data_IF_847720834200
#
_entry.id   IF_847720834200
#
_cell.length_a   1.000
_cell.length_b   1.000
_cell.length_c   1.000
_cell.angle_alpha   90.00
_cell.angle_beta   90.00
_cell.angle_gamma   90.00
#
_symmetry.space_group_name_H-M   'P 1'
#
loop_
_entity.id
_entity.type
_entity.pdbx_description
1 polymer ?
#
# COMPACT_ATOMS: atom_id res chain seq x y z
N UNK A 1 49.97 -39.81 -26.45
CA UNK A 1 50.69 -39.13 -27.44
C UNK A 1 51.02 -38.24 -27.36
N UNK A 2 52.22 -37.17 -27.65
CA UNK A 2 52.12 -35.87 -27.49
C UNK A 2 51.59 -34.93 -28.08
N UNK A 3 50.76 -35.34 -29.15
CA UNK A 3 50.36 -34.84 -30.21
C UNK A 3 48.68 -34.68 -29.58
N UNK A 4 48.49 -35.57 -28.94
CA UNK A 4 47.22 -35.30 -28.10
C UNK A 4 46.86 -34.72 -27.15
N UNK A 5 48.52 -34.39 -26.46
CA UNK A 5 48.66 -33.47 -24.99
C UNK A 5 48.55 -32.20 -25.65
N UNK A 6 49.05 -31.87 -26.86
CA UNK A 6 49.42 -30.40 -27.35
C UNK A 6 48.11 -29.67 -27.88
N UNK A 7 47.36 -30.45 -28.32
CA UNK A 7 46.12 -30.16 -29.11
C UNK A 7 45.02 -29.80 -27.81
N UNK A 8 45.40 -30.79 -26.59
CA UNK A 8 44.39 -30.20 -25.33
C UNK A 8 44.81 -28.77 -24.83
N UNK A 9 46.16 -28.44 -24.67
CA UNK A 9 46.78 -27.72 -24.39
C UNK A 9 46.61 -26.39 -24.95
N UNK A 10 46.52 -26.30 -26.94
CA UNK A 10 46.20 -25.20 -26.99
C UNK A 10 44.00 -25.31 -27.36
N UNK A 11 43.25 -25.89 -27.22
CA UNK A 11 42.43 -25.89 -27.11
C UNK A 11 41.96 -25.62 -25.55
N UNK A 12 42.23 -25.86 -24.32
CA UNK A 12 42.06 -25.28 -23.05
C UNK A 12 43.11 -23.53 -23.44
N UNK A 13 44.02 -23.30 -23.99
CA UNK A 13 44.31 -21.87 -24.05
C UNK A 13 43.46 -21.18 -25.10
N UNK A 14 42.78 -21.81 -25.84
CA UNK A 14 41.99 -20.78 -26.27
C UNK A 14 40.75 -20.35 -25.97
N UNK A 15 39.91 -21.77 -24.75
CA UNK A 15 39.06 -21.36 -24.03
C UNK A 15 39.18 -20.43 -23.20
N UNK A 16 40.47 -20.36 -22.48
CA UNK A 16 40.61 -19.44 -21.27
C UNK A 16 40.94 -18.26 -21.98
N UNK A 17 41.60 -18.11 -23.12
CA UNK A 17 41.82 -16.55 -23.77
C UNK A 17 40.60 -15.76 -24.54
N UNK A 18 39.31 -16.92 -24.89
CA UNK A 18 37.81 -16.66 -24.76
C UNK A 18 37.33 -15.76 -23.64
N UNK A 19 37.30 -16.73 -22.90
CA UNK A 19 36.56 -16.66 -21.32
C UNK A 19 37.22 -15.21 -20.94
N UNK A 20 38.44 -14.93 -20.55
CA UNK A 20 39.35 -13.79 -20.13
C UNK A 20 38.11 -12.49 -20.97
N UNK A 21 38.33 -12.77 -22.34
CA UNK A 21 38.28 -11.48 -22.83
C UNK A 21 36.40 -11.30 -22.92
N UNK A 22 35.87 -12.20 -22.47
CA UNK A 22 34.27 -12.19 -21.87
C UNK A 22 34.04 -11.52 -20.35
N UNK A 23 35.45 -12.39 -19.95
CA UNK A 23 34.95 -11.45 -18.27
C UNK A 23 35.02 -10.05 -18.16
N UNK A 24 36.49 -9.41 -19.05
CA UNK A 24 36.83 -7.97 -19.47
C UNK A 24 35.42 -7.15 -19.61
N UNK A 25 34.96 -7.77 -20.40
CA UNK A 25 33.84 -7.00 -21.05
C UNK A 25 32.42 -7.00 -19.82
N UNK A 26 32.57 -8.11 -19.24
CA UNK A 26 31.24 -7.93 -18.22
C UNK A 26 32.14 -6.96 -16.70
N UNK A 27 33.07 -7.09 -16.68
CA UNK A 27 33.45 -5.99 -15.39
C UNK A 27 33.29 -4.70 -15.34
N UNK A 28 33.28 -3.85 -16.54
CA UNK A 28 32.63 -2.99 -16.74
C UNK A 28 31.16 -2.88 -16.51
N UNK A 29 30.31 -3.62 -16.80
CA UNK A 29 28.80 -3.68 -16.12
C UNK A 29 28.82 -4.01 -14.93
N UNK A 30 29.34 -4.93 -14.48
CA UNK A 30 29.53 -5.60 -13.12
C UNK A 30 30.31 -4.61 -12.05
N UNK A 31 30.96 -3.06 -12.01
CA UNK A 31 31.15 -2.42 -11.54
C UNK A 31 29.84 -1.44 -10.75
N UNK A 32 28.84 -1.35 -10.95
CA UNK A 32 28.05 -0.22 -10.34
C UNK A 32 27.28 -1.90 -9.24
N UNK A 33 27.24 -2.81 -10.04
CA UNK A 33 27.08 -3.61 -8.91
C UNK A 33 27.79 -4.00 -7.96
N UNK A 34 28.86 -3.29 -7.30
CA UNK A 34 29.90 -3.56 -6.02
C UNK A 34 29.61 -2.15 -5.26
N UNK A 35 29.04 -0.85 -5.74
CA UNK A 35 29.76 0.65 -5.41
C UNK A 35 27.78 1.28 -5.38
N UNK A 36 27.11 1.02 -6.28
CA UNK A 36 25.82 2.00 -6.38
C UNK A 36 24.74 1.48 -5.92
N UNK A 37 23.85 2.25 -5.41
CA UNK A 37 22.86 1.98 -5.19
C UNK A 37 21.94 1.25 -6.35
N UNK A 38 20.47 0.42 -5.89
CA UNK A 38 19.66 0.06 -6.82
C UNK A 38 18.96 0.64 -7.77
N UNK A 39 18.84 2.17 -7.82
CA UNK A 39 18.38 2.90 -8.68
C UNK A 39 19.48 2.93 -9.77
N UNK A 40 20.67 3.53 -9.51
CA UNK A 40 21.89 3.20 -10.81
C UNK A 40 22.02 2.28 -11.04
N UNK A 41 21.98 1.10 -10.11
CA UNK A 41 22.03 -0.62 -11.19
C UNK A 41 21.47 -0.74 -11.83
N UNK A 42 19.85 -0.38 -12.01
CA UNK A 42 18.74 -0.62 -12.66
C UNK A 42 18.94 0.06 -13.78
N UNK A 43 19.48 1.58 -14.09
CA UNK A 43 20.24 1.88 -15.26
C UNK A 43 21.00 1.07 -16.30
N UNK A 44 21.88 0.58 -15.47
CA UNK A 44 23.00 -0.14 -15.82
C UNK A 44 22.33 -1.76 -16.24
N UNK A 45 21.31 -2.49 -16.01
CA UNK A 45 20.51 -3.32 -16.20
C UNK A 45 20.71 -3.92 -17.92
N UNK A 46 20.21 -2.85 -18.66
CA UNK A 46 20.12 -3.31 -19.82
C UNK A 46 20.87 -3.27 -20.62
N UNK A 47 22.16 -3.08 -20.55
CA UNK A 47 24.02 -3.13 -20.80
C UNK A 47 24.25 -4.60 -20.73
N UNK A 48 24.11 -4.44 -19.42
CA UNK A 48 24.70 -5.99 -18.66
C UNK A 48 23.75 -7.39 -19.47
N UNK A 49 23.11 -7.19 -19.26
CA UNK A 49 21.50 -8.43 -20.12
C UNK A 49 21.76 -8.17 -21.04
N UNK A 50 22.24 -7.66 -22.02
CA UNK A 50 22.42 -7.45 -23.66
C UNK A 50 23.20 -7.89 -23.92
N UNK A 51 24.78 -7.46 -23.10
CA UNK A 51 26.15 -8.09 -23.47
C UNK A 51 25.88 -9.75 -22.88
N UNK A 52 25.53 -10.12 -22.16
CA UNK A 52 25.33 -11.19 -21.36
C UNK A 52 24.78 -11.84 -23.17
N UNK A 53 23.65 -11.74 -23.31
CA UNK A 53 23.15 -12.49 -24.25
C UNK A 53 23.95 -12.54 -25.46
N UNK A 54 24.46 -11.46 -25.77
CA UNK A 54 25.69 -11.24 -26.87
C UNK A 54 26.71 -12.43 -26.96
N UNK A 55 27.20 -12.73 -25.72
CA UNK A 55 28.14 -13.40 -25.20
C UNK A 55 27.69 -14.75 -25.61
N UNK A 56 26.50 -15.47 -25.27
CA UNK A 56 25.88 -16.51 -25.36
C UNK A 56 25.48 -16.69 -26.70
N UNK A 57 25.58 -15.85 -27.85
CA UNK A 57 25.09 -16.19 -29.08
C UNK A 57 26.57 -16.13 -29.84
N UNK A 58 27.47 -15.48 -29.78
CA UNK A 58 28.66 -15.47 -30.30
C UNK A 58 30.23 -16.30 -29.88
N UNK A 59 30.17 -16.51 -28.52
CA UNK A 59 31.12 -16.96 -27.75
C UNK A 59 31.19 -18.64 -28.67
N UNK A 60 32.15 -19.61 -28.63
CA UNK A 60 32.34 -20.85 -29.00
C UNK A 60 32.73 -21.73 -27.85
N UNK A 61 32.94 -21.65 -26.93
CA UNK A 61 33.37 -22.35 -25.66
C UNK A 61 32.33 -21.39 -24.44
N UNK A 62 31.78 -20.79 -24.51
CA UNK A 62 31.13 -19.97 -23.31
C UNK A 62 29.54 -20.46 -23.75
N UNK A 63 28.98 -21.06 -24.36
CA UNK A 63 27.28 -20.44 -25.16
C UNK A 63 26.57 -21.95 -24.72
N UNK A 64 27.01 -22.25 -23.20
CA UNK A 64 26.51 -23.79 -22.04
C UNK A 64 25.82 -22.51 -21.24
N UNK A 65 24.33 -23.30 -21.49
CA UNK A 65 23.57 -22.98 -20.66
C UNK A 65 23.53 -22.90 -19.21
N UNK A 66 24.66 -23.61 -19.03
CA UNK A 66 25.32 -23.93 -17.52
C UNK A 66 26.10 -22.96 -16.86
N UNK A 67 27.15 -22.52 -17.93
CA UNK A 67 28.39 -21.20 -17.28
C UNK A 67 27.10 -19.81 -17.36
N UNK A 68 25.97 -19.56 -18.56
CA UNK A 68 25.09 -18.46 -18.87
C UNK A 68 24.24 -18.69 -16.90
N UNK A 69 24.09 -19.93 -16.85
CA UNK A 69 23.19 -19.79 -15.22
C UNK A 69 23.92 -19.50 -13.98
N UNK A 70 25.10 -19.87 -14.18
CA UNK A 70 26.26 -19.45 -13.23
C UNK A 70 26.53 -18.30 -12.93
N UNK A 71 26.79 -17.51 -14.38
CA UNK A 71 27.01 -16.14 -14.20
C UNK A 71 26.06 -15.04 -13.67
N UNK A 72 24.56 -15.67 -14.28
CA UNK A 72 23.50 -14.87 -13.68
C UNK A 72 22.91 -14.88 -12.33
N UNK A 73 23.42 -16.17 -12.10
CA UNK A 73 23.12 -16.66 -10.91
C UNK A 73 24.21 -15.71 -9.75
N UNK A 74 25.46 -15.72 -10.09
CA UNK A 74 26.49 -15.04 -9.53
C UNK A 74 26.21 -13.47 -9.55
N UNK A 75 25.79 -12.97 -10.64
CA UNK A 75 25.17 -11.17 -10.74
C UNK A 75 23.83 -10.90 -10.10
N UNK A 76 22.87 -12.20 -9.58
CA UNK A 76 21.78 -11.76 -8.84
C UNK A 76 22.25 -11.76 -7.35
N UNK A 77 23.35 -12.96 -6.45
CA UNK A 77 23.65 -12.81 -5.15
C UNK A 77 24.51 -11.31 -5.28
N UNK A 78 25.00 -11.15 -6.33
CA UNK A 78 25.57 -9.65 -5.82
C UNK A 78 24.58 -8.71 -5.91
N UNK A 79 23.56 -8.37 -6.45
CA UNK A 79 22.30 -7.50 -6.66
C UNK A 79 21.47 -7.82 -5.19
N UNK A 80 21.56 -8.65 -4.41
CA UNK A 80 21.25 -8.97 -3.47
C UNK A 80 22.23 -8.60 -2.07
N UNK A 81 23.13 -8.75 -2.23
CA UNK A 81 24.48 -8.27 -1.60
C UNK A 81 24.18 -6.60 -1.03
N UNK A 82 24.21 -5.99 -2.27
CA UNK A 82 24.25 -4.51 -2.40
C UNK A 82 23.20 -3.89 -1.95
N UNK A 83 22.01 -4.23 -2.51
CA UNK A 83 20.54 -3.94 -1.48
C UNK A 83 20.62 -4.69 -0.08
N UNK A 84 21.42 -5.55 0.33
CA UNK A 84 21.54 -6.07 1.80
C UNK A 84 22.47 -4.64 2.12
N UNK A 85 23.44 -4.28 1.60
CA UNK A 85 24.29 -3.37 1.68
C UNK A 85 23.98 -1.59 1.76
N UNK A 86 22.76 -1.38 0.98
CA UNK A 86 22.22 -0.53 1.08
C UNK A 86 21.22 0.03 2.35
N UNK A 87 20.54 -1.05 2.22
CA UNK A 87 19.38 -1.02 3.61
C UNK A 87 19.50 -1.03 4.67
N UNK A 88 21.46 -1.71 4.96
CA UNK A 88 22.53 -1.66 6.49
C UNK A 88 23.23 -0.62 6.51
N UNK A 89 23.21 0.74 5.53
CA UNK A 89 23.98 1.56 5.28
C UNK A 89 25.54 1.27 4.92
N UNK A 90 25.73 0.36 4.47
CA UNK A 90 27.53 -0.55 4.46
C UNK A 90 27.42 -1.21 6.12
N UNK A 91 26.72 -1.73 6.64
CA UNK A 91 26.62 -2.18 7.78
C UNK A 91 26.88 -1.32 8.97
N UNK A 92 26.83 0.08 8.84
CA UNK A 92 26.52 0.65 9.88
C UNK A 92 25.15 1.04 10.77
N UNK A 93 24.16 0.41 10.30
CA UNK A 93 23.21 0.72 10.79
C UNK A 93 21.78 -0.64 10.54
N UNK A 94 21.09 -0.78 11.43
CA UNK A 94 20.27 -2.41 11.59
C UNK A 94 18.80 -1.45 10.84
N UNK A 95 18.02 -2.03 10.20
CA UNK A 95 16.50 -1.87 9.79
C UNK A 95 16.10 -0.71 10.94
N UNK A 96 16.31 -1.14 12.10
CA UNK A 96 15.61 -0.73 12.93
C UNK A 96 15.99 0.72 13.37
N UNK A 97 16.87 1.04 13.13
CA UNK A 97 18.00 2.05 14.07
C UNK A 97 17.61 3.26 12.87
N UNK A 98 17.18 3.50 11.83
CA UNK A 98 16.68 4.55 11.20
C UNK A 98 15.33 4.88 10.58
N UNK A 99 14.95 5.82 10.62
CA UNK A 99 13.87 6.59 10.26
C UNK A 99 12.90 5.05 9.17
N UNK A 100 11.98 5.29 9.72
CA UNK A 100 10.59 4.13 9.09
C UNK A 100 10.31 4.12 7.49
N UNK A 101 10.21 5.89 7.53
CA UNK A 101 10.48 6.52 5.87
C UNK A 101 11.44 6.12 4.99
N UNK A 102 12.81 6.18 5.77
CA UNK A 102 13.80 6.13 4.66
C UNK A 102 13.81 4.43 4.59
N UNK A 103 13.65 3.75 5.49
CA UNK A 103 13.57 2.51 5.15
C UNK A 103 12.63 2.13 4.35
N UNK A 104 11.26 2.26 4.32
CA UNK A 104 10.51 1.68 3.47
C UNK A 104 11.09 2.18 1.90
N UNK A 105 11.15 3.07 1.72
CA UNK A 105 12.00 3.90 0.15
C UNK A 105 12.77 2.86 -0.21
N UNK A 106 13.63 2.67 0.76
CA UNK A 106 15.01 2.23 0.38
C UNK A 106 14.20 0.36 0.06
N UNK A 107 13.62 -0.24 0.68
CA UNK A 107 12.86 -1.52 0.67
C UNK A 107 12.13 -1.41 -1.02
N UNK A 108 11.37 -0.71 -1.22
CA UNK A 108 10.75 -0.44 -2.21
C UNK A 108 11.88 -0.24 -3.79
N UNK A 109 12.83 0.76 -3.35
CA UNK A 109 13.83 0.47 -4.32
C UNK A 109 14.56 -1.02 -4.78
N UNK A 110 14.76 -1.09 -3.51
CA UNK A 110 15.34 -2.78 -3.79
C UNK A 110 14.38 -3.87 -4.31
N UNK A 111 12.89 -4.00 -4.54
CA UNK A 111 11.97 -4.59 -5.09
C UNK A 111 11.94 -4.11 -6.23
N UNK A 112 11.52 -3.16 -6.95
CA UNK A 112 11.95 -2.46 -7.96
C UNK A 112 13.01 -2.74 -8.84
N UNK A 113 14.22 -3.28 -7.86
CA UNK A 113 15.29 -3.46 -8.59
C UNK A 113 15.10 -4.90 -9.84
N UNK A 114 14.61 -5.91 -8.78
CA UNK A 114 14.05 -7.03 -8.75
C UNK A 114 13.42 -7.07 -10.18
N UNK A 115 12.03 -6.26 -10.23
CA UNK A 115 11.03 -6.05 -11.17
C UNK A 115 11.67 -5.71 -12.50
N UNK A 116 12.58 -4.34 -12.27
CA UNK A 116 13.28 -3.92 -13.49
C UNK A 116 14.35 -5.05 -13.79
N UNK A 117 14.63 -6.06 -13.25
CA UNK A 117 16.08 -7.14 -13.79
C UNK A 117 15.23 -7.85 -14.67
N UNK A 118 13.91 -8.58 -13.56
CA UNK A 118 13.00 -9.43 -14.56
C UNK A 118 12.85 -8.57 -15.94
N UNK A 119 12.08 -7.78 -16.22
CA UNK A 119 11.21 -7.05 -17.25
C UNK A 119 12.43 -7.54 -17.83
N UNK A 120 13.76 -6.45 -17.39
CA UNK A 120 14.45 -6.14 -19.01
C UNK A 120 15.23 -7.30 -19.36
N UNK A 121 15.94 -8.81 -18.52
CA UNK A 121 15.53 -9.81 -19.01
C UNK A 121 14.92 -10.69 -20.18
N UNK A 122 13.55 -10.63 -19.53
CA UNK A 122 12.43 -10.81 -20.79
C UNK A 122 12.12 -10.28 -22.11
N UNK A 123 12.57 -8.40 -22.07
CA UNK A 123 12.65 -7.59 -22.77
C UNK A 123 13.58 -8.09 -24.18
N UNK A 124 14.80 -8.26 -23.63
CA UNK A 124 16.78 -8.79 -24.27
C UNK A 124 16.34 -10.44 -24.99
N UNK A 125 15.40 -10.82 -24.17
CA UNK A 125 15.14 -12.27 -24.51
C UNK A 125 14.43 -12.33 -25.85
N UNK A 126 13.11 -11.66 -25.57
CA UNK A 126 12.11 -11.37 -26.91
C UNK A 126 13.27 -10.44 -28.13
N UNK A 127 14.00 -9.83 -27.90
CA UNK A 127 14.50 -9.00 -29.09
C UNK A 127 16.13 -10.18 -29.42
N UNK A 128 16.49 -10.96 -28.65
CA UNK A 128 17.44 -11.65 -29.28
C UNK A 128 17.34 -13.19 -29.87
N UNK A 129 15.83 -13.64 -29.52
CA UNK A 129 15.16 -14.86 -30.22
C UNK A 129 14.77 -14.35 -31.68
N UNK A 130 15.56 -14.61 -32.54
CA UNK A 130 15.02 -15.01 -33.86
C UNK A 130 14.94 -16.37 -34.19
N UNK A 131 14.11 -16.73 -35.04
CA UNK A 131 13.10 -17.86 -35.54
C UNK A 131 14.17 -18.79 -36.44
N UNK A 132 15.79 -18.48 -36.02
CA UNK A 132 16.35 -19.71 -36.68
C UNK A 132 18.24 -19.35 -35.51
N UNK A 133 17.95 -18.50 -34.47
CA UNK A 133 19.39 -18.73 -33.60
C UNK A 133 18.71 -19.92 -32.55
N UNK A 134 19.44 -20.30 -31.88
CA UNK A 134 19.83 -21.23 -30.65
C UNK A 134 18.48 -21.18 -29.76
N UNK A 135 17.67 -21.77 -29.41
CA UNK A 135 16.83 -21.34 -28.14
C UNK A 135 17.92 -20.74 -26.83
N UNK A 136 17.42 -20.19 -26.19
CA UNK A 136 18.06 -19.62 -24.88
C UNK A 136 17.37 -20.09 -23.72
N UNK A 137 17.86 -21.70 -23.50
CA UNK A 137 17.30 -22.45 -22.06
C UNK A 137 18.07 -22.05 -21.04
N UNK A 138 17.20 -21.31 -19.83
CA UNK A 138 17.77 -21.77 -18.63
C UNK A 138 17.02 -21.74 -17.88
N UNK A 139 16.83 -22.55 -16.60
CA UNK A 139 15.68 -22.34 -15.94
C UNK A 139 15.62 -21.19 -14.20
N UNK A 140 14.52 -20.44 -15.07
CA UNK A 140 14.63 -18.60 -14.72
C UNK A 140 14.70 -18.79 -13.00
N UNK A 141 13.96 -19.94 -12.57
CA UNK A 141 13.60 -20.27 -11.05
C UNK A 141 14.98 -20.23 -10.28
N UNK A 142 16.09 -20.87 -10.51
CA UNK A 142 17.47 -20.98 -10.27
C UNK A 142 18.00 -19.36 -10.28
N UNK A 143 17.61 -18.35 -11.28
CA UNK A 143 18.26 -17.42 -11.73
C UNK A 143 17.89 -16.22 -10.66
N UNK A 144 16.40 -16.46 -11.06
CA UNK A 144 15.65 -15.16 -10.15
C UNK A 144 14.58 -15.68 -8.10
N UNK A 145 14.60 -17.11 -8.50
CA UNK A 145 13.95 -17.15 -7.15
C UNK A 145 14.56 -17.16 -5.68
N UNK A 146 16.11 -16.95 -5.78
CA UNK A 146 16.59 -15.85 -4.88
C UNK A 146 16.68 -14.73 -4.54
N UNK A 147 16.50 -13.86 -5.42
CA UNK A 147 16.15 -12.52 -5.51
C UNK A 147 14.47 -12.10 -4.99
N UNK A 148 13.70 -13.26 -5.48
CA UNK A 148 12.49 -13.26 -5.00
C UNK A 148 12.13 -13.43 -4.23
N UNK A 149 12.67 -14.41 -3.42
CA UNK A 149 12.74 -14.70 -2.13
C UNK A 149 13.08 -13.64 -1.08
N UNK A 150 14.39 -12.74 -1.34
CA UNK A 150 14.46 -11.76 -0.66
C UNK A 150 13.60 -10.41 -0.55
N UNK A 151 13.06 -10.32 -1.98
CA UNK A 151 11.83 -9.41 -2.06
C UNK A 151 10.49 -9.60 -1.00
N UNK A 152 10.54 -11.42 -1.54
CA UNK A 152 9.34 -11.75 -0.48
C UNK A 152 9.78 -11.26 1.43
N UNK A 153 10.79 -11.38 1.39
CA UNK A 153 11.53 -11.13 3.20
C UNK A 153 11.58 -9.23 2.76
N UNK A 154 11.61 -9.00 1.79
CA UNK A 154 11.14 -7.32 2.44
C UNK A 154 9.72 -6.85 2.29
N UNK A 155 8.88 -7.73 1.33
CA UNK A 155 7.69 -7.41 1.86
C UNK A 155 7.14 -7.77 3.44
N UNK A 156 7.71 -8.35 3.45
CA UNK A 156 7.45 -8.82 5.12
C UNK A 156 7.57 -7.93 5.86
N UNK A 157 8.94 -7.34 6.04
CA UNK A 157 9.43 -6.20 6.93
C UNK A 157 8.68 -4.76 6.36
N UNK A 158 8.38 -4.70 4.95
CA UNK A 158 7.23 -3.69 4.96
C UNK A 158 5.77 -4.10 5.79
N UNK A 159 5.09 -4.53 5.74
CA UNK A 159 4.17 -5.24 6.38
C UNK A 159 4.63 -4.88 8.02
N UNK A 160 5.38 -5.44 8.54
CA UNK A 160 5.78 -5.32 10.11
C UNK A 160 5.89 -4.01 10.32
N UNK A 161 6.31 -3.43 9.67
CA UNK A 161 6.23 -1.60 9.69
C UNK A 161 4.64 -1.12 9.73
N UNK A 162 4.07 -1.26 8.69
CA UNK A 162 3.03 -1.20 8.71
C UNK A 162 2.19 -1.31 9.97
N UNK A 163 2.32 -2.58 10.39
CA UNK A 163 1.48 -3.04 11.93
C UNK A 163 1.83 -1.95 12.98
N UNK A 164 3.39 -2.10 12.82
CA UNK A 164 3.25 -0.66 13.80
C UNK A 164 2.85 0.57 14.11
N UNK A 165 2.72 1.08 13.02
CA UNK A 165 2.28 2.46 12.39
C UNK A 165 0.61 2.51 12.74
N UNK A 166 -0.34 1.43 12.34
CA UNK A 166 -1.40 1.50 12.71
C UNK A 166 -1.75 1.04 14.32
N UNK A 167 -1.08 0.19 14.90
CA UNK A 167 -1.16 0.39 16.02
C UNK A 167 -0.66 1.25 17.20
N UNK A 168 0.34 1.69 16.31
CA UNK A 168 0.43 3.94 17.18
C UNK A 168 -0.30 4.65 16.98
N UNK A 169 -1.10 4.33 16.23
CA UNK A 169 -2.44 5.19 15.49
C UNK A 169 -3.90 4.58 16.30
N UNK A 170 -3.94 3.53 16.49
CA UNK A 170 -4.56 3.00 17.86
C UNK A 170 -4.48 3.16 19.07
N UNK A 171 -3.26 3.64 19.55
CA UNK A 171 -3.18 3.84 21.05
C UNK A 171 -3.02 5.38 20.95
N UNK A 172 -3.15 6.05 20.08
CA UNK A 172 -3.00 7.66 19.75
C UNK A 172 -4.66 7.87 19.72
N UNK A 173 -5.50 7.11 19.28
CA UNK A 173 -6.61 7.19 19.31
C UNK A 173 -7.89 6.60 20.54
N UNK A 174 -7.26 5.68 21.18
CA UNK A 174 -7.73 5.08 22.70
C UNK A 174 -7.06 5.20 23.73
N UNK A 175 -7.14 6.05 24.24
CA UNK A 175 -6.29 6.03 25.72
C UNK A 175 -7.29 5.67 27.15
N UNK A 176 -8.48 5.00 26.90
CA UNK A 176 -9.40 5.00 27.46
C UNK A 176 -10.21 3.29 27.23
N UNK A 177 -10.05 2.92 26.49
CA UNK A 177 -10.97 1.69 26.78
C UNK A 177 -10.10 0.33 26.03
N UNK A 178 -8.96 0.43 25.64
CA UNK A 178 -8.19 -0.47 25.76
C UNK A 178 -6.89 -0.97 26.56
N UNK A 179 -7.25 -1.07 27.61
CA UNK A 179 -5.86 -0.87 28.32
C UNK A 179 -4.93 -2.11 28.36
N UNK A 180 -5.31 -3.28 27.73
CA UNK A 180 -4.29 -4.34 27.73
C UNK A 180 -3.65 -5.01 26.41
N UNK A 181 -4.66 -5.15 24.87
CA UNK A 181 -4.58 -5.07 24.02
C UNK A 181 -2.96 -4.62 23.26
N UNK A 182 -3.10 -3.02 23.43
CA UNK A 182 -1.92 -2.64 22.68
C UNK A 182 -0.96 -2.69 22.99
N UNK A 183 -0.49 -3.10 24.44
CA UNK A 183 0.47 -3.78 25.30
C UNK A 183 1.44 -4.99 24.49
N UNK A 184 0.66 -5.95 23.99
CA UNK A 184 0.84 -7.51 23.25
C UNK A 184 1.40 -7.28 22.32
N UNK A 185 1.24 -6.37 21.40
CA UNK A 185 1.98 -5.86 20.07
C UNK A 185 3.25 -5.39 19.99
N UNK A 186 3.29 -4.78 21.10
CA UNK A 186 4.77 -4.00 21.32
C UNK A 186 5.58 -5.15 21.91
N UNK A 187 5.14 -5.90 22.80
CA UNK A 187 5.78 -6.89 23.25
C UNK A 187 6.45 -7.75 22.37
N UNK A 188 5.51 -8.56 21.96
CA UNK A 188 5.57 -9.40 20.79
C UNK A 188 6.56 -9.03 19.71
N UNK A 189 6.70 -7.36 19.30
CA UNK A 189 7.69 -6.94 17.82
C UNK A 189 9.24 -6.88 18.93
N UNK A 190 8.72 -6.14 20.19
CA UNK A 190 9.92 -6.42 21.35
C UNK A 190 10.93 -7.73 21.39
N UNK A 191 10.04 -8.64 21.45
CA UNK A 191 10.79 -9.98 21.65
C UNK A 191 11.59 -10.98 20.40
N UNK A 192 10.81 -10.43 19.08
CA UNK A 192 11.23 -10.63 18.21
C UNK A 192 12.79 -9.41 17.59
N UNK A 193 12.34 -8.32 18.11
CA UNK A 193 13.71 -7.67 17.92
C UNK A 193 14.89 -7.80 19.15
N UNK A 194 14.59 -8.65 19.69
CA UNK A 194 15.84 -9.00 20.65
C UNK A 194 16.60 -9.90 20.32
N UNK A 195 16.27 -11.28 19.50
CA UNK A 195 16.81 -12.58 18.56
C UNK A 195 17.86 -11.60 17.64
N UNK A 196 18.96 -12.38 17.54
CA UNK A 196 20.00 -12.30 17.00
C UNK A 196 20.41 -12.61 15.41
N UNK A 197 19.09 -12.50 14.54
CA UNK A 197 18.93 -13.10 13.39
C UNK A 197 19.34 -11.96 12.31
N UNK A 198 19.86 -12.13 10.88
CA UNK A 198 19.83 -10.89 10.20
C UNK A 198 18.31 -10.83 9.93
N UNK A 199 17.30 -9.65 10.07
CA UNK A 199 15.93 -9.32 9.65
C UNK A 199 16.39 -9.08 7.89
N UNK A 200 17.64 -9.42 6.93
CA UNK A 200 17.81 -9.08 5.90
C UNK A 200 18.02 -10.35 4.95
N UNK A 201 18.24 -11.49 6.29
CA UNK A 201 18.86 -12.91 5.65
C UNK A 201 17.30 -13.84 5.35
N UNK A 202 17.14 -13.95 3.78
CA UNK A 202 15.82 -14.51 3.26
C UNK A 202 16.11 -16.18 3.40
N UNK A 203 16.90 -16.72 4.11
CA UNK A 203 16.79 -17.76 4.22
C UNK A 203 16.89 -18.60 5.80
N UNK A 204 16.54 -17.55 6.52
CA UNK A 204 16.59 -17.73 7.90
C UNK A 204 14.83 -17.74 8.42
N UNK A 205 15.22 -19.08 8.39
CA UNK A 205 13.22 -19.72 8.85
C UNK A 205 12.57 -19.27 10.15
N UNK A 206 13.54 -18.99 11.00
CA UNK A 206 12.97 -17.83 12.34
C UNK A 206 11.90 -16.74 12.42
N UNK A 207 12.69 -16.12 11.52
CA UNK A 207 11.82 -15.48 11.44
C UNK A 207 10.61 -15.20 10.70
N UNK A 208 10.23 -15.84 9.96
CA UNK A 208 9.01 -16.24 9.58
C UNK A 208 8.04 -16.66 10.63
N UNK A 209 8.62 -17.42 10.83
CA UNK A 209 8.19 -17.76 12.43
C UNK A 209 7.53 -16.93 13.60
N UNK A 210 8.46 -16.09 13.46
CA UNK A 210 8.22 -14.61 14.31
C UNK A 210 6.98 -14.03 13.65
N UNK A 211 7.02 -13.57 12.51
CA UNK A 211 6.78 -12.79 12.00
C UNK A 211 4.98 -13.27 11.76
N UNK A 212 4.77 -14.58 11.78
CA UNK A 212 3.64 -14.94 11.82
C UNK A 212 2.87 -15.03 13.24
N UNK A 213 3.92 -15.23 14.28
CA UNK A 213 3.26 -15.04 15.67
C UNK A 213 2.88 -13.85 15.55
N UNK A 214 3.44 -12.21 15.41
CA UNK A 214 3.29 -11.03 15.89
C UNK A 214 1.88 -10.96 14.69
N UNK A 215 1.99 -11.38 13.43
CA UNK A 215 0.97 -10.88 12.31
C UNK A 215 -0.37 -11.35 13.05
N UNK A 216 -0.35 -12.55 13.90
CA UNK A 216 -1.32 -13.58 14.40
C UNK A 216 -2.05 -12.91 15.90
N UNK A 217 -1.28 -11.85 16.37
CA UNK A 217 -1.45 -11.14 17.73
C UNK A 217 -2.14 -10.04 17.01
N UNK A 218 -1.19 -9.12 15.91
CA UNK A 218 -2.07 -8.27 15.45
C UNK A 218 -3.60 -8.32 14.51
N UNK A 219 -3.39 -9.33 14.42
CA UNK A 219 -5.09 -9.56 13.52
C UNK A 219 -6.10 -9.62 15.00
N UNK A 220 -5.52 -10.52 15.47
CA UNK A 220 -6.33 -10.60 17.17
C UNK A 220 -6.81 -9.31 17.64
N UNK A 221 -5.97 -7.87 18.17
CA UNK A 221 -6.47 -6.84 18.10
C UNK A 221 -7.09 -6.09 16.97
N UNK A 222 -6.82 -6.32 15.66
CA UNK A 222 -7.56 -5.74 14.71
C UNK A 222 -9.01 -5.80 14.73
N UNK A 223 -9.09 -7.23 15.02
CA UNK A 223 -10.57 -7.82 15.32
C UNK A 223 -11.19 -7.62 16.47
N UNK A 224 -10.75 -7.20 17.71
CA UNK A 224 -11.24 -6.79 18.58
C UNK A 224 -11.84 -5.74 18.69
N UNK A 225 -10.63 -4.38 18.00
CA UNK A 225 -10.95 -2.98 17.49
C UNK A 225 -12.07 -2.90 16.82
N UNK A 226 -12.03 -3.76 15.53
CA UNK A 226 -12.87 -3.65 14.87
C UNK A 226 -14.81 -3.69 15.39
N UNK A 227 -14.35 -5.15 16.22
CA UNK A 227 -15.90 -5.26 17.01
C UNK A 227 -16.49 -4.32 17.43
N UNK A 228 -15.02 -3.66 18.59
CA UNK A 228 -15.58 -2.24 19.63
C UNK A 228 -16.43 -1.23 18.39
N UNK A 229 -15.85 -1.39 17.65
CA UNK A 229 -15.85 -0.26 16.65
C UNK A 229 -17.21 -0.11 15.92
N UNK A 230 -17.03 -1.10 15.63
CA UNK A 230 -18.91 -1.89 15.54
C UNK A 230 -20.01 -2.00 16.32
N UNK A 231 -19.51 -1.98 17.27
CA UNK A 231 -20.58 -2.21 18.72
C UNK A 231 -20.74 -0.27 18.88
N UNK A 232 -19.84 0.11 18.82
CA UNK A 232 -20.09 1.92 19.14
C UNK A 232 -20.92 2.24 17.95
N UNK A 233 -20.20 2.18 16.40
CA UNK A 233 -21.16 3.06 15.69
C UNK A 233 -22.90 2.55 15.47
N UNK A 234 -22.97 0.91 15.83
CA UNK A 234 -24.63 0.53 15.94
C UNK A 234 -25.21 1.43 17.05
N UNK A 235 -24.20 2.00 18.04
CA UNK A 235 -25.26 2.70 19.12
C UNK A 235 -25.61 4.22 18.94
N UNK A 236 -24.54 4.72 17.71
CA UNK A 236 -25.00 6.10 17.22
C UNK A 236 -26.26 6.05 16.54
N UNK A 237 -27.10 6.79 17.06
CA UNK A 237 -28.32 7.44 16.47
C UNK A 237 -28.58 8.63 15.47
N UNK A 238 -27.34 9.22 15.24
CA UNK A 238 -27.41 10.31 14.80
C UNK A 238 -26.35 10.93 13.81
N UNK A 239 -27.24 10.81 12.86
CA UNK A 239 -26.25 10.71 11.24
C UNK A 239 -24.92 11.44 11.32
N UNK A 240 -24.83 12.99 11.65
CA UNK A 240 -23.71 13.70 11.48
C UNK A 240 -22.71 13.18 12.48
N UNK A 241 -22.94 12.37 13.40
CA UNK A 241 -22.26 11.85 14.81
C UNK A 241 -21.77 10.85 13.85
N UNK A 242 -22.05 9.88 12.94
CA UNK A 242 -21.93 8.43 12.46
C UNK A 242 -21.33 9.07 11.32
N UNK A 243 -21.56 9.83 10.73
CA UNK A 243 -20.44 10.78 9.87
C UNK A 243 -18.58 10.86 10.35
N UNK A 244 -18.89 11.78 11.77
CA UNK A 244 -17.64 11.60 11.87
C UNK A 244 -17.22 11.14 12.75
N UNK A 245 -18.20 9.89 13.33
CA UNK A 245 -17.05 8.50 13.84
C UNK A 245 -16.51 7.97 12.36
N UNK A 246 -16.87 8.10 11.61
CA UNK A 246 -16.58 7.13 10.38
C UNK A 246 -15.42 8.02 9.57
N UNK A 247 -15.18 9.63 9.82
CA UNK A 247 -14.00 10.07 9.80
C UNK A 247 -13.18 9.58 10.55
N UNK A 248 -13.41 9.88 11.71
CA UNK A 248 -12.09 9.08 12.33
C UNK A 248 -11.62 7.69 12.41
N UNK A 249 -12.28 6.38 12.07
CA UNK A 249 -12.43 5.46 11.39
C UNK A 249 -11.64 5.43 10.62
N UNK A 250 -11.50 6.51 9.06
CA UNK A 250 -10.69 6.37 8.00
C UNK A 250 -9.48 6.79 8.40
N UNK A 251 -9.33 7.43 9.61
CA UNK A 251 -7.69 7.75 9.77
C UNK A 251 -6.90 6.95 10.54
N UNK A 252 -7.66 5.96 11.10
CA UNK A 252 -6.91 4.39 11.52
C UNK A 252 -6.63 3.45 10.63
N UNK A 253 -6.63 3.56 8.92
CA UNK A 253 -6.32 2.95 7.87
C UNK A 253 -6.48 1.25 8.45
N UNK A 254 -7.69 0.70 9.18
CA UNK A 254 -7.91 -0.12 9.51
C UNK A 254 -8.30 -1.30 8.12
N UNK A 255 -7.60 -2.53 8.16
CA UNK A 255 -8.12 -3.46 7.43
C UNK A 255 -9.13 -3.84 7.78
N UNK A 256 -10.48 -3.97 6.52
CA UNK A 256 -11.90 -4.88 6.92
C UNK A 256 -12.94 -3.93 7.90
N UNK A 257 -12.32 -3.13 7.91
CA UNK A 257 -13.79 -2.09 8.74
C UNK A 257 -14.89 -1.78 8.29
N UNK A 258 -14.87 -2.83 6.61
CA UNK A 258 -15.95 -2.15 6.01
C UNK A 258 -16.84 -0.96 6.16
N UNK A 259 -15.67 0.28 5.54
CA UNK A 259 -16.06 1.12 5.63
C UNK A 259 -17.43 1.57 4.65
N UNK A 260 -17.06 1.06 3.15
CA UNK A 260 -18.02 1.13 2.05
C UNK A 260 -19.58 0.71 2.89
N UNK A 261 -19.83 0.02 3.39
CA UNK A 261 -21.07 -0.92 4.30
C UNK A 261 -21.52 0.30 4.84
N UNK A 262 -20.64 0.87 6.07
CA UNK A 262 -20.74 1.44 7.02
C UNK A 262 -21.66 2.96 6.45
N UNK A 263 -21.14 3.34 5.29
CA UNK A 263 -21.34 4.63 4.58
C UNK A 263 -22.61 4.80 4.11
N UNK A 264 -22.88 3.53 3.44
CA UNK A 264 -24.30 2.86 2.95
C UNK A 264 -25.40 2.67 3.94
N UNK A 265 -24.90 2.15 5.47
CA UNK A 265 -26.17 2.29 6.84
C UNK A 265 -26.32 3.54 7.31
N UNK A 266 -25.42 4.49 7.02
CA UNK A 266 -25.59 6.07 7.15
C UNK A 266 -25.97 7.19 6.59
N UNK A 267 -26.52 6.62 5.28
CA UNK A 267 -27.18 6.86 3.74
C UNK A 267 -28.39 6.36 4.15
N UNK A 268 -28.58 5.15 4.67
CA UNK A 268 -29.93 4.73 4.94
C UNK A 268 -31.13 5.45 6.01
N UNK A 269 -29.62 5.74 7.15
CA UNK A 269 -30.20 6.76 8.18
C UNK A 269 -30.58 7.95 7.77
N UNK A 270 -29.32 8.84 7.27
CA UNK A 270 -29.75 10.04 6.35
C UNK A 270 -30.91 10.16 5.62
N UNK A 271 -31.52 8.80 4.95
CA UNK A 271 -32.70 9.02 4.60
C UNK A 271 -33.36 9.03 5.17
N UNK A 272 -33.76 8.46 6.27
CA UNK A 272 -34.60 8.75 7.08
C UNK A 272 -35.13 10.05 7.92
N UNK A 273 -33.71 10.15 8.11
CA UNK A 273 -34.16 11.90 9.19
C UNK A 273 -34.22 12.57 8.20
N UNK A 274 -34.05 12.50 6.60
CA UNK A 274 -35.03 13.40 5.53
C UNK A 274 -36.34 13.74 5.91
N UNK A 275 -36.90 12.45 5.67
CA UNK A 275 -37.97 12.09 6.06
C UNK A 275 -38.87 12.70 7.61
N UNK A 276 -38.53 12.28 8.16
CA UNK A 276 -38.46 12.78 9.85
C UNK A 276 -39.02 14.07 9.65
N UNK A 277 -37.64 15.35 8.79
CA UNK A 277 -37.67 16.48 9.27
C UNK A 277 -38.35 17.18 7.98
N UNK A 278 -38.76 16.14 6.83
CA UNK A 278 -39.85 16.96 6.06
C UNK A 278 -41.13 16.64 6.95
N UNK A 279 -41.63 15.69 7.11
CA UNK A 279 -42.92 15.52 8.43
C UNK A 279 -42.91 16.40 9.57
N UNK A 280 -41.76 16.92 9.98
CA UNK A 280 -42.15 17.58 11.01
C UNK A 280 -42.30 18.88 10.11
N UNK A 281 -41.13 19.22 9.02
CA UNK A 281 -41.37 20.86 8.44
C UNK A 281 -43.19 21.02 8.38
N UNK A 282 -43.81 20.20 7.30
CA UNK A 282 -45.22 20.07 7.56
C UNK A 282 -46.59 20.01 8.51
N UNK A 283 -45.81 19.32 9.29
CA UNK A 283 -46.82 19.57 10.83
C UNK A 283 -46.50 21.25 11.24
N UNK A 284 -45.54 21.56 11.48
CA UNK A 284 -45.20 23.13 12.41
C UNK A 284 -44.71 24.29 10.94
N UNK A 285 -45.09 24.36 10.29
CA UNK A 285 -44.66 25.50 9.48
C UNK A 285 -45.99 26.51 9.40
N UNK A 286 -46.87 25.82 10.06
CA UNK A 286 -47.79 27.74 10.50
C UNK A 286 -47.30 27.88 12.09
N UNK A 287 -47.60 27.02 12.84
CA UNK A 287 -47.02 27.63 14.66
C UNK A 287 -45.38 27.22 14.42
N UNK A 288 -44.15 27.46 14.31
CA UNK A 288 -43.34 26.49 14.29
C UNK A 288 -43.04 27.10 16.24
N UNK A 289 -41.97 25.86 16.37
CA UNK A 289 -41.67 26.38 17.91
C UNK A 289 -40.70 27.20 17.93
N UNK A 290 -40.71 28.32 18.19
CA UNK A 290 -40.09 29.44 18.44
C UNK A 290 -39.41 30.02 20.33
N UNK A 291 -37.73 30.27 19.84
CA UNK A 291 -37.12 30.49 21.12
C UNK A 291 -37.98 31.64 21.96
N UNK A 292 -37.82 31.98 23.17
CA UNK A 292 -38.75 32.81 23.97
C UNK A 292 -38.33 34.09 23.56
N UNK A 293 -38.81 35.76 23.48
CA UNK A 293 -38.67 36.40 22.66
C UNK A 293 -38.11 36.64 21.21
N UNK A 294 -38.54 35.62 20.51
CA UNK A 294 -38.44 35.55 19.15
C UNK A 294 -39.88 36.61 18.10
N UNK A 295 -39.11 37.29 17.59
CA UNK A 295 -40.43 38.18 16.80
C UNK A 295 -41.79 36.78 16.00
N UNK A 296 -42.51 36.62 16.02
CA UNK A 296 -42.74 35.51 14.81
C UNK A 296 -42.25 35.50 13.40
N UNK A 297 -42.16 36.53 12.39
CA UNK A 297 -41.90 36.38 11.37
C UNK A 297 -40.21 35.81 11.35
N UNK A 298 -39.39 36.81 12.13
CA UNK A 298 -37.95 36.14 12.15
C UNK A 298 -37.85 34.83 12.80
N UNK A 299 -38.32 34.52 13.59
CA UNK A 299 -38.19 33.09 14.68
C UNK A 299 -38.78 32.09 13.23
N UNK A 300 -39.57 32.34 12.22
CA UNK A 300 -40.14 31.02 11.31
C UNK A 300 -39.05 30.92 10.77
N UNK A 301 -38.78 32.03 10.10
CA UNK A 301 -37.53 31.89 9.21
C UNK A 301 -36.27 31.41 9.87
N UNK A 302 -35.81 31.55 10.85
CA UNK A 302 -34.84 31.08 11.78
C UNK A 302 -34.99 29.69 12.06
N UNK A 303 -36.35 29.59 12.52
CA UNK A 303 -36.41 27.53 12.40
C UNK A 303 -36.24 26.96 11.09
N UNK A 304 -36.69 27.64 9.95
CA UNK A 304 -36.68 26.69 8.60
C UNK A 304 -34.69 26.92 8.41
N UNK A 305 -34.38 28.12 8.35
CA UNK A 305 -33.06 27.90 8.49
C UNK A 305 -32.38 26.76 9.19
N UNK A 306 -32.41 27.09 10.42
CA UNK A 306 -32.13 25.54 11.22
C UNK A 306 -32.04 23.98 10.23
N UNK A 307 -33.35 23.91 9.98
CA UNK A 307 -34.23 22.76 9.34
C UNK A 307 -33.34 22.32 7.75
N UNK A 308 -32.73 24.05 7.42
CA UNK A 308 -31.99 23.53 5.84
C UNK A 308 -30.34 23.44 6.21
N UNK A 309 -30.07 23.65 7.95
CA UNK A 309 -28.73 23.39 7.83
C UNK A 309 -28.16 22.28 8.36
N UNK A 310 -29.55 21.13 9.06
CA UNK A 310 -29.78 20.12 9.38
C UNK A 310 -29.46 19.30 8.80
N UNK A 311 -30.07 19.48 7.07
CA UNK A 311 -29.76 19.03 6.20
C UNK A 311 -29.13 18.53 5.14
N UNK A 312 -28.64 20.02 5.51
CA UNK A 312 -27.09 20.04 4.47
C UNK A 312 -25.52 19.65 4.63
N UNK A 313 -25.48 19.53 6.40
CA UNK A 313 -24.40 19.45 6.72
C UNK A 313 -24.03 17.79 6.51
N UNK A 314 -24.44 17.06 6.73
CA UNK A 314 -24.33 15.23 6.38
C UNK A 314 -24.19 15.59 5.09
N UNK A 315 -25.06 16.25 4.06
CA UNK A 315 -24.35 15.91 2.54
C UNK A 315 -23.33 16.45 2.26
N UNK A 316 -22.99 17.36 2.40
CA UNK A 316 -22.12 17.87 2.56
C UNK A 316 -20.39 16.81 2.54
N UNK A 317 -20.43 16.47 3.84
CA UNK A 317 -19.50 15.36 4.47
C UNK A 317 -19.96 14.06 3.30
N UNK A 318 -20.72 13.61 2.98
CA UNK A 318 -21.11 12.87 2.13
C UNK A 318 -20.62 12.52 0.66
N UNK A 319 -20.42 13.85 0.11
CA UNK A 319 -19.99 14.16 -0.89
C UNK A 319 -18.48 14.00 -1.39
N UNK A 320 -18.04 14.60 -0.43
CA UNK A 320 -15.98 14.78 -0.31
C UNK A 320 -15.85 13.79 -0.17
N UNK A 321 -16.54 12.66 0.79
CA UNK A 321 -15.77 11.50 1.29
C UNK A 321 -16.06 9.76 0.41
N UNK A 322 -17.60 10.29 -0.41
CA UNK A 322 -17.68 8.90 -0.28
C UNK A 322 -18.56 9.31 -1.78
N UNK A 323 -17.64 7.62 -2.63
CA UNK A 323 -18.98 7.24 -3.84
C UNK A 323 -20.30 6.70 -3.58
N UNK A 324 -21.01 6.58 -2.44
CA UNK A 324 -22.28 6.32 -2.11
C UNK A 324 -23.19 7.00 -3.04
N UNK A 325 -23.01 8.23 -3.07
CA UNK A 325 -23.72 8.41 -3.49
C UNK A 325 -24.37 8.89 -5.01
N UNK A 326 -22.88 8.30 -5.64
CA UNK A 326 -23.23 7.78 -7.19
C UNK A 326 -24.41 6.50 -7.36
N UNK A 327 -24.58 5.63 -6.26
CA UNK A 327 -25.32 4.69 -6.47
C UNK A 327 -27.02 4.92 -6.60
N UNK A 328 -27.78 3.67 -6.84
CA UNK A 328 -28.95 4.06 -7.04
C UNK A 328 -29.66 4.81 -5.92
N UNK A 329 -29.10 4.31 -4.53
CA UNK A 329 -29.76 4.75 -3.50
C UNK A 329 -29.25 6.15 -2.84
N UNK A 330 -27.83 6.74 -3.00
CA UNK A 330 -27.29 7.94 -3.26
C UNK A 330 -28.27 8.70 -4.35
N UNK A 331 -28.67 8.06 -5.33
CA UNK A 331 -28.97 9.32 -6.27
C UNK A 331 -30.77 9.60 -5.67
N UNK A 332 -31.34 8.68 -5.35
CA UNK A 332 -32.75 8.87 -4.85
C UNK A 332 -32.47 9.98 -3.54
N UNK A 333 -31.70 9.58 -2.59
CA UNK A 333 -31.49 10.55 -1.53
C UNK A 333 -31.40 12.24 -1.94
N UNK A 334 -30.34 12.16 -2.94
CA UNK A 334 -29.92 13.42 -3.35
C UNK A 334 -31.66 14.19 -4.04
N UNK A 335 -32.49 13.70 -4.89
CA UNK A 335 -33.32 13.78 -5.35
C UNK A 335 -34.43 14.02 -4.17
N UNK A 336 -34.65 13.70 -3.31
CA UNK A 336 -35.48 14.02 -1.92
C UNK A 336 -35.04 15.05 -1.46
N UNK A 337 -33.56 15.43 -0.93
CA UNK A 337 -33.01 16.40 -0.25
C UNK A 337 -33.01 17.78 -1.34
N UNK A 338 -32.78 17.59 -3.06
CA UNK A 338 -33.27 18.65 -3.64
C UNK A 338 -34.53 19.24 -3.54
N UNK A 339 -35.46 18.27 -3.61
CA UNK A 339 -36.82 18.89 -3.44
C UNK A 339 -36.96 19.57 -2.08
N UNK A 340 -36.46 19.06 -0.87
CA UNK A 340 -36.99 19.19 0.24
C UNK A 340 -36.37 20.43 0.55
N UNK A 341 -34.99 21.06 0.16
CA UNK A 341 -34.11 22.11 0.15
C UNK A 341 -35.41 22.88 -0.61
N UNK A 342 -35.26 22.92 -1.63
CA UNK A 342 -35.93 23.92 -2.55
C UNK A 342 -37.15 24.54 -1.94
N UNK A 343 -38.21 23.73 -1.41
CA UNK A 343 -39.53 24.31 -0.36
C UNK A 343 -39.47 24.58 0.77
N UNK A 344 -37.58 24.55 1.23
CA UNK A 344 -37.55 25.16 2.41
C UNK A 344 -37.07 26.84 2.16
N UNK A 345 -36.56 26.65 0.91
CA UNK A 345 -36.42 28.25 -0.06
C UNK A 345 -37.44 29.02 -0.25
N UNK A 346 -38.40 28.65 -0.60
CA UNK A 346 -39.55 29.14 -0.60
C UNK A 346 -40.10 29.43 0.33
N UNK A 347 -40.11 28.51 1.43
CA UNK A 347 -41.03 29.25 2.58
C UNK A 347 -40.22 30.53 3.07
N UNK A 348 -38.90 30.73 2.96
CA UNK A 348 -38.28 31.48 3.60
C UNK A 348 -38.12 32.81 2.81
N UNK A 349 -38.70 32.54 1.38
CA UNK A 349 -38.74 33.58 0.60
C UNK A 349 -39.98 34.37 1.07
N UNK A 350 -41.02 33.39 0.55
CA UNK A 350 -42.51 33.82 0.60
C UNK A 350 -42.77 34.86 2.36
N UNK A 351 -42.48 34.06 3.29
CA UNK A 351 -41.73 34.46 4.48
C UNK A 351 -41.39 35.97 5.00
N UNK A 352 -40.35 35.98 4.32
CA UNK A 352 -39.41 37.59 3.71
C UNK A 352 -40.25 38.30 3.02
N UNK A 353 -40.92 37.80 1.87
CA UNK A 353 -41.90 38.68 1.32
C UNK A 353 -43.26 39.22 1.89
N UNK A 354 -43.70 38.58 2.87
CA UNK A 354 -44.83 38.94 3.51
C UNK A 354 -44.31 40.08 4.36
N UNK A 355 -43.62 39.66 5.21
CA UNK A 355 -42.56 40.51 6.30
C UNK A 355 -42.84 42.22 5.48
N UNK A 356 -42.20 42.30 4.48
CA UNK A 356 -41.64 43.00 3.42
C UNK A 356 -42.99 43.76 3.22
N UNK A 357 -44.10 43.35 3.07
CA UNK A 357 -45.17 43.67 2.48
C UNK A 357 -45.93 44.53 3.88
N UNK A 358 -45.57 43.88 4.99
CA UNK A 358 -46.29 44.54 6.13
C UNK A 358 -45.43 45.76 6.60
#
# INVERSE_FOLDING_TARGET
>A
TWMALDNRVRNSWREAKECTAFLECLERYCQPLYSCNPETISKSLPGLIRTLFTINTVSLYYNSTERMTAVLTKITNQMINSNKRYLSCNGTKTVWEQPEDAVKRKILACIDLNEEYQTCFQRVKDETEVPQTREFHFCEVFVFGKFDAFCNRLKKLLKLFDCVQIHDSIISYQQEVLDELPYSLEDSINKMKSKDYDFLDHKDLHFDEDFAEVMKVFEEIQKSITAAFDEEFTSIKSTILSLKFLDKLVLLHLPGANMNEKYFQVLREYKRELEDIGLLFKRQKQDPPLPRNYPPVAGKINWCKQLRHRIEDPLKILKERCGVLDSDLGKKVQQKYKRFHSMLVKYETEAHRHWFQE
#
